data_IF_297789987582
#
_entry.id   IF_297789987582
#
_cell.length_a   1.000
_cell.length_b   1.000
_cell.length_c   1.000
_cell.angle_alpha   90.00
_cell.angle_beta   90.00
_cell.angle_gamma   90.00
#
_symmetry.space_group_name_H-M   'P 1'
#
loop_
_entity.id
_entity.type
_entity.pdbx_description
1 polymer ?
#
# COMPACT_ATOMS: atom_id res chain seq x y z
N UNK A 1 10.19 42.80 56.61
CA UNK A 1 9.64 41.63 56.53
C UNK A 1 8.80 41.29 55.43
N UNK A 2 9.29 41.41 54.22
CA UNK A 2 9.72 40.07 53.50
C UNK A 2 8.38 39.02 53.58
N UNK A 3 7.54 38.83 52.49
CA UNK A 3 8.20 37.96 51.30
C UNK A 3 7.06 37.38 50.52
N UNK A 4 6.88 37.51 49.09
CA UNK A 4 6.16 36.09 48.41
C UNK A 4 4.66 36.12 48.18
N UNK A 5 4.06 35.66 47.57
CA UNK A 5 4.77 35.47 45.61
C UNK A 5 3.34 35.65 44.89
N UNK A 6 2.93 36.13 43.45
CA UNK A 6 2.55 35.55 42.38
C UNK A 6 2.26 34.24 42.77
N UNK A 7 0.86 33.92 42.22
CA UNK A 7 -0.23 32.95 41.49
C UNK A 7 -1.15 33.75 40.75
N UNK A 8 -0.68 33.91 39.65
CA UNK A 8 -1.45 33.94 38.47
C UNK A 8 -1.53 32.59 37.46
N UNK A 9 -2.65 32.14 37.43
CA UNK A 9 -2.90 31.26 36.49
C UNK A 9 -2.43 29.74 36.54
N UNK A 10 -3.20 28.77 36.66
CA UNK A 10 -3.65 27.75 35.15
C UNK A 10 -4.97 27.50 35.24
N UNK A 11 -6.02 27.81 35.25
CA UNK A 11 -7.21 27.02 34.51
C UNK A 11 -7.26 26.87 33.22
N UNK A 12 -6.40 27.35 32.33
CA UNK A 12 -6.62 27.09 30.77
C UNK A 12 -5.84 26.45 30.38
N UNK A 13 -5.09 25.33 31.24
CA UNK A 13 -4.15 24.01 30.38
C UNK A 13 -5.27 22.58 30.15
N UNK A 14 -6.12 22.67 31.11
CA UNK A 14 -6.76 21.26 30.82
C UNK A 14 -8.42 21.52 29.13
N UNK A 15 -8.51 22.48 28.90
CA UNK A 15 -9.61 23.08 27.92
C UNK A 15 -8.44 22.72 26.28
N UNK A 16 -7.13 22.58 26.51
CA UNK A 16 -7.03 22.75 24.78
C UNK A 16 -6.01 22.25 24.62
N UNK A 17 -5.72 20.64 24.96
CA UNK A 17 -5.01 19.65 24.17
C UNK A 17 -5.77 18.76 23.89
N UNK A 18 -6.91 18.47 23.58
CA UNK A 18 -7.51 17.42 23.48
C UNK A 18 -8.14 17.43 21.82
N UNK A 19 -7.73 18.66 21.56
CA UNK A 19 -8.54 19.34 20.10
C UNK A 19 -7.42 18.86 19.10
N UNK A 20 -6.05 19.27 19.36
CA UNK A 20 -5.00 18.41 18.19
C UNK A 20 -4.87 17.36 18.18
N UNK A 21 -4.63 16.44 18.41
CA UNK A 21 -4.95 14.82 18.35
C UNK A 21 -5.87 14.52 17.97
N UNK A 22 -7.08 14.78 17.45
CA UNK A 22 -8.50 14.57 17.12
C UNK A 22 -8.67 12.77 17.53
N UNK A 23 -9.53 12.58 18.46
CA UNK A 23 -9.98 11.25 19.42
C UNK A 23 -10.20 10.37 17.52
N UNK A 24 -9.68 9.16 17.96
CA UNK A 24 -9.61 8.49 16.81
C UNK A 24 -10.97 8.30 16.56
N UNK A 25 -11.25 8.52 15.47
CA UNK A 25 -13.03 9.02 14.73
C UNK A 25 -13.18 7.10 14.09
N UNK A 26 -14.38 6.34 15.21
CA UNK A 26 -13.54 4.95 14.96
C UNK A 26 -13.56 4.43 13.42
N UNK A 27 -12.83 3.86 13.38
CA UNK A 27 -12.82 2.40 11.60
C UNK A 27 -13.14 2.89 10.94
N UNK A 28 -12.97 4.57 10.44
CA UNK A 28 -13.72 4.90 8.81
C UNK A 28 -12.84 4.89 7.95
N UNK A 29 -12.60 3.53 7.25
CA UNK A 29 -11.49 3.66 6.06
C UNK A 29 -11.58 2.43 4.97
N UNK A 30 -11.33 2.47 3.65
CA UNK A 30 -11.60 1.47 3.20
C UNK A 30 -10.56 0.17 3.54
N UNK A 31 -11.46 -0.98 3.95
CA UNK A 31 -11.08 -2.36 4.40
C UNK A 31 -9.85 -2.76 3.27
N UNK A 32 -9.89 -2.77 1.90
CA UNK A 32 -8.99 -2.66 0.74
C UNK A 32 -8.80 -1.75 -0.01
N UNK A 33 -7.54 -1.43 -0.58
CA UNK A 33 -7.42 -0.20 -1.81
C UNK A 33 -6.33 -1.01 -2.83
N UNK A 34 -6.65 -0.32 -3.54
CA UNK A 34 -6.01 -1.09 -4.91
C UNK A 34 -5.36 -0.18 -5.84
N UNK A 35 -3.93 -0.56 -6.16
CA UNK A 35 -2.89 -0.29 -7.26
C UNK A 35 -2.66 -0.80 -8.74
N UNK A 36 -3.07 -0.53 -9.42
CA UNK A 36 -3.06 -0.33 -10.79
C UNK A 36 -1.41 -0.41 -11.08
N UNK A 37 -0.85 -1.07 -12.12
CA UNK A 37 0.74 -0.94 -12.35
C UNK A 37 0.59 -2.07 -13.68
N UNK A 38 1.70 -2.13 -15.06
CA UNK A 38 2.36 -3.00 -15.15
C UNK A 38 3.59 -3.56 -14.64
N UNK A 39 3.91 -3.56 -14.04
CA UNK A 39 4.80 -4.56 -12.80
C UNK A 39 4.23 -5.30 -12.28
N UNK A 40 4.96 -6.71 -12.62
CA UNK A 40 3.81 -8.27 -12.47
C UNK A 40 4.32 -8.28 -10.92
N UNK A 41 3.91 -9.45 -10.59
CA UNK A 41 3.74 -9.98 -9.06
C UNK A 41 5.19 -10.30 -8.65
N UNK A 42 5.74 -11.16 -9.59
CA UNK A 42 6.71 -11.59 -9.38
C UNK A 42 7.81 -10.73 -9.17
N UNK A 43 7.77 -9.73 -9.91
CA UNK A 43 8.89 -8.39 -9.70
C UNK A 43 8.73 -7.38 -8.10
N UNK A 44 7.08 -7.24 -8.01
CA UNK A 44 6.81 -7.16 -6.99
C UNK A 44 7.02 -7.45 -5.44
N UNK A 45 6.84 -8.90 -5.44
CA UNK A 45 7.20 -9.61 -4.63
C UNK A 45 8.80 -10.12 -4.41
N UNK A 46 9.89 -10.01 -5.22
CA UNK A 46 11.04 -9.78 -5.43
C UNK A 46 11.39 -8.75 -4.62
N UNK A 47 10.96 -7.74 -4.97
CA UNK A 47 11.31 -6.28 -4.30
C UNK A 47 11.11 -6.04 -2.54
N UNK A 48 10.18 -7.26 -1.89
CA UNK A 48 9.63 -7.21 -0.90
C UNK A 48 8.24 -6.34 -1.17
N UNK A 49 7.48 -5.88 -1.95
CA UNK A 49 6.49 -5.29 -2.31
C UNK A 49 6.55 -3.73 -2.88
N UNK A 50 5.83 -2.88 -2.74
CA UNK A 50 5.91 -1.65 -3.40
C UNK A 50 6.66 -0.76 -2.62
N UNK A 51 7.77 -0.12 -3.35
CA UNK A 51 8.84 1.07 -2.72
C UNK A 51 8.27 2.50 -3.42
N UNK A 52 8.61 3.85 -2.43
CA UNK A 52 8.30 4.72 -3.32
C UNK A 52 9.26 5.04 -3.75
N UNK A 53 9.53 6.06 -4.90
CA UNK A 53 10.50 6.79 -5.61
C UNK A 53 11.58 6.99 -4.60
N UNK A 54 11.92 7.64 -3.48
CA UNK A 54 12.68 7.81 -2.54
C UNK A 54 12.45 6.63 -1.35
N UNK A 55 12.97 5.57 -1.57
CA UNK A 55 12.57 4.80 -0.12
C UNK A 55 13.77 5.72 1.15
N UNK A 56 14.82 5.87 0.76
CA UNK A 56 15.76 6.53 2.27
C UNK A 56 14.86 7.61 2.68
N UNK A 57 13.71 7.88 1.99
CA UNK A 57 13.36 9.17 3.33
C UNK A 57 14.16 10.55 3.65
N UNK A 58 14.51 10.65 2.42
CA UNK A 58 16.06 11.87 2.31
C UNK A 58 15.31 12.81 1.51
N UNK A 59 15.30 14.49 1.97
CA UNK A 59 14.75 15.67 1.32
C UNK A 59 16.40 15.60 0.11
N UNK A 60 16.30 15.66 -0.95
CA UNK A 60 16.78 15.98 -2.21
C UNK A 60 17.11 16.95 -2.73
N UNK A 61 18.40 17.71 -3.16
CA UNK A 61 18.45 19.27 -3.37
C UNK A 61 17.72 19.07 -4.95
N UNK A 62 17.31 20.13 -5.33
CA UNK A 62 16.85 20.03 -6.53
C UNK A 62 15.37 19.88 -7.05
N UNK A 63 15.06 19.13 -6.06
CA UNK A 63 14.00 18.29 -6.23
C UNK A 63 12.39 19.04 -5.16
N UNK A 64 11.05 19.25 -6.42
CA UNK A 64 10.17 19.14 -4.74
C UNK A 64 10.06 18.46 -3.63
N UNK A 65 9.84 19.17 -2.41
CA UNK A 65 10.14 18.27 -1.29
C UNK A 65 9.44 16.96 -0.75
N UNK A 66 9.61 16.18 -0.99
CA UNK A 66 9.43 14.65 -1.31
C UNK A 66 8.40 14.20 -0.18
N UNK A 67 8.39 15.07 0.72
CA UNK A 67 7.74 14.42 1.81
C UNK A 67 6.37 15.22 1.69
N UNK A 68 5.58 16.30 0.63
CA UNK A 68 4.71 16.58 0.46
C UNK A 68 3.37 15.66 0.02
N UNK A 69 2.58 15.99 0.63
CA UNK A 69 1.46 15.40 0.00
C UNK A 69 0.90 15.87 -1.30
N UNK A 70 1.24 17.14 -1.19
CA UNK A 70 0.39 17.96 -2.58
C UNK A 70 1.10 17.51 -3.32
N UNK A 71 2.68 17.75 -3.34
CA UNK A 71 3.49 17.12 -4.60
C UNK A 71 3.42 16.18 -5.43
N UNK A 72 3.38 14.90 -4.06
CA UNK A 72 3.12 13.94 -4.69
C UNK A 72 1.57 13.26 -5.28
N UNK A 73 0.30 14.27 -5.12
CA UNK A 73 -0.94 13.98 -5.84
C UNK A 73 -1.21 14.34 -6.56
N UNK A 74 -0.29 15.64 -7.15
CA UNK A 74 -0.39 16.57 -7.95
C UNK A 74 0.59 16.18 -9.42
N UNK A 75 1.12 15.85 -9.40
CA UNK A 75 2.11 15.21 -9.95
C UNK A 75 2.31 15.80 -11.10
N UNK A 76 3.22 16.95 -10.80
CA UNK A 76 3.25 18.13 -11.79
C UNK A 76 4.17 17.43 -13.30
N UNK A 77 3.81 17.82 -14.53
CA UNK A 77 5.20 17.63 -15.21
C UNK A 77 5.32 18.93 -15.02
N UNK A 78 6.97 18.92 -14.49
CA UNK A 78 8.07 19.73 -15.25
C UNK A 78 8.77 19.29 -16.59
N UNK A 79 8.86 19.69 -17.57
CA UNK A 79 9.43 19.73 -18.90
C UNK A 79 10.58 18.37 -19.06
N UNK A 80 10.93 17.66 -17.69
CA UNK A 80 11.64 15.72 -18.03
C UNK A 80 10.52 15.05 -17.36
N UNK A 81 10.87 14.05 -18.09
CA UNK A 81 9.95 12.67 -17.67
C UNK A 81 11.35 12.38 -16.59
N UNK A 82 11.85 13.04 -15.89
CA UNK A 82 12.83 12.83 -14.01
C UNK A 82 12.28 13.29 -13.28
N UNK A 83 11.37 14.80 -13.73
CA UNK A 83 10.88 14.95 -12.34
C UNK A 83 9.42 14.75 -11.71
N UNK A 84 9.09 13.72 -11.86
CA UNK A 84 8.39 12.74 -10.91
C UNK A 84 9.07 12.81 -9.40
N UNK A 85 7.90 12.94 -8.68
CA UNK A 85 7.93 13.42 -7.50
C UNK A 85 9.11 12.00 -7.18
N UNK A 86 10.11 12.20 -6.68
CA UNK A 86 10.78 11.72 -5.51
C UNK A 86 10.02 11.28 -4.20
N UNK A 87 8.49 11.30 -3.85
CA UNK A 87 8.43 11.47 -2.58
C UNK A 87 8.02 10.21 -2.38
N UNK A 88 8.26 10.15 -1.28
CA UNK A 88 8.50 9.21 -0.02
C UNK A 88 7.04 8.23 -0.02
N UNK A 89 5.84 8.25 -0.78
CA UNK A 89 4.84 7.47 -0.42
C UNK A 89 4.62 6.66 -1.80
N UNK A 90 3.80 5.58 -1.68
CA UNK A 90 2.93 4.79 -2.95
C UNK A 90 1.46 5.56 -2.99
N UNK A 91 1.12 5.51 -4.39
CA UNK A 91 -0.57 5.79 -4.65
C UNK A 91 -1.03 4.58 -4.43
N UNK A 92 -2.29 4.45 -3.90
CA UNK A 92 -3.74 3.55 -4.34
C UNK A 92 -4.81 4.06 -4.05
N UNK A 93 -5.64 3.75 -4.91
CA UNK A 93 -6.85 4.16 -4.66
C UNK A 93 -7.65 3.41 -3.26
N UNK A 94 -8.99 3.52 -3.39
CA UNK A 94 -9.92 2.99 -2.74
C UNK A 94 -11.09 2.85 -3.44
N UNK A 95 -10.65 2.73 -5.25
CA UNK A 95 -11.58 2.84 -6.27
C UNK A 95 -11.37 1.07 -6.76
N UNK A 96 -11.45 -0.01 -7.01
CA UNK A 96 -10.89 -0.94 -8.26
C UNK A 96 -10.49 -0.34 -10.13
N UNK A 97 -11.84 -0.01 -10.17
CA UNK A 97 -12.01 0.60 -11.67
C UNK A 97 -11.04 2.07 -11.53
N UNK A 98 -10.48 2.80 -10.85
CA UNK A 98 -9.88 4.07 -10.73
C UNK A 98 -8.58 3.37 -10.72
N UNK A 99 -7.85 2.40 -10.12
CA UNK A 99 -7.00 1.86 -9.52
C UNK A 99 -6.45 1.11 -11.40
N UNK A 100 -7.27 0.81 -11.42
CA UNK A 100 -7.19 -0.19 -13.26
C UNK A 100 -6.46 1.11 -14.31
N UNK A 101 -6.56 2.60 -14.49
CA UNK A 101 -7.09 3.50 -15.22
C UNK A 101 -5.43 3.84 -15.26
N UNK A 102 -4.64 3.19 -14.12
CA UNK A 102 -3.60 3.60 -13.75
C UNK A 102 -2.84 2.85 -14.85
N UNK A 103 -3.33 1.20 -15.37
CA UNK A 103 -2.58 0.80 -16.02
C UNK A 103 -2.25 1.07 -17.59
N UNK A 104 -1.09 1.64 -17.88
CA UNK A 104 -0.90 3.09 -19.23
C UNK A 104 -0.90 2.47 -19.98
N UNK A 105 -0.11 1.11 -20.23
CA UNK A 105 0.54 0.34 -21.77
C UNK A 105 0.07 -1.31 -21.10
N UNK A 106 0.11 -1.93 -22.34
CA UNK A 106 -0.34 -3.05 -22.37
C UNK A 106 -1.16 -4.13 -21.14
N UNK A 107 -0.39 -5.23 -20.89
CA UNK A 107 -0.75 -5.84 -19.65
C UNK A 107 -0.53 -5.46 -18.19
N UNK A 108 -1.52 -5.12 -17.75
CA UNK A 108 -1.31 -4.89 -15.99
C UNK A 108 -2.20 -6.05 -15.20
N UNK A 109 -1.69 -5.18 -14.20
CA UNK A 109 -2.28 -5.96 -12.75
C UNK A 109 -2.91 -5.14 -11.53
N UNK A 110 -4.32 -5.53 -10.80
CA UNK A 110 -4.49 -4.61 -9.94
C UNK A 110 -4.68 -5.13 -8.92
N UNK A 111 -3.79 -4.83 -7.82
CA UNK A 111 -3.05 -5.54 -6.43
C UNK A 111 -4.10 -4.84 -5.32
N UNK A 112 -4.44 -5.86 -4.75
CA UNK A 112 -5.46 -5.60 -3.75
C UNK A 112 -4.74 -5.75 -2.53
N UNK A 113 -4.77 -4.37 -1.68
CA UNK A 113 -3.64 -4.56 -0.67
C UNK A 113 -4.77 -4.08 0.38
N UNK A 114 -4.71 -4.59 1.45
CA UNK A 114 -4.73 -4.29 3.36
C UNK A 114 -4.18 -3.10 3.65
N UNK A 115 -4.86 -1.60 3.70
CA UNK A 115 -4.60 -0.53 4.21
C UNK A 115 -3.79 -0.95 5.86
N UNK A 116 -2.90 -0.11 6.23
CA UNK A 116 -2.43 0.37 7.47
C UNK A 116 -2.30 1.32 7.70
N UNK A 117 -2.26 1.95 9.23
CA UNK A 117 -2.06 3.27 9.89
C UNK A 117 -1.12 4.05 8.85
N UNK A 118 0.12 3.78 8.41
CA UNK A 118 1.06 4.30 7.61
C UNK A 118 0.27 4.84 5.70
N UNK A 119 -1.46 4.36 6.03
CA UNK A 119 -2.01 4.67 4.70
C UNK A 119 -2.89 6.23 4.90
N UNK A 120 -2.61 7.46 4.17
CA UNK A 120 -3.08 8.69 4.15
C UNK A 120 -4.41 8.70 3.42
N UNK A 121 -5.21 9.03 4.15
CA UNK A 121 -6.66 9.92 2.90
C UNK A 121 -5.87 11.59 1.92
N UNK A 122 -5.58 11.17 1.03
CA UNK A 122 -4.79 12.46 0.12
C UNK A 122 -5.55 13.31 0.49
N UNK A 123 -7.04 13.18 -0.14
CA UNK A 123 -7.91 13.75 -0.32
C UNK A 123 -8.25 14.89 0.73
N UNK A 124 -8.72 14.20 1.97
CA UNK A 124 -9.19 14.99 3.14
C UNK A 124 -7.72 15.76 3.77
N UNK A 125 -6.63 15.42 3.75
CA UNK A 125 -5.15 15.71 4.36
C UNK A 125 -5.44 17.13 3.53
N UNK A 126 -5.41 17.41 1.73
CA UNK A 126 -5.41 18.45 1.09
C UNK A 126 -6.95 19.34 1.05
N UNK A 127 -7.59 19.06 2.23
CA UNK A 127 -9.05 19.88 2.16
C UNK A 127 -10.19 19.43 1.13
N UNK A 128 -10.00 18.68 0.20
CA UNK A 128 -10.98 17.47 -0.37
C UNK A 128 -11.56 19.11 -1.30
N UNK A 129 -12.95 19.44 -1.45
CA UNK A 129 -12.93 20.40 -2.47
C UNK A 129 -12.63 21.66 -2.59
N UNK A 130 -12.40 21.96 -1.31
CA UNK A 130 -11.20 23.21 -1.26
C UNK A 130 -10.26 23.82 -1.87
N UNK A 131 -9.35 23.10 -1.69
CA UNK A 131 -7.88 23.53 -2.17
C UNK A 131 -7.03 21.95 -2.54
N UNK A 132 -8.08 20.89 -3.27
CA UNK A 132 -7.26 19.90 -4.20
C UNK A 132 -7.93 19.97 -5.56
N UNK A 133 -7.51 19.40 -6.59
CA UNK A 133 -8.07 19.56 -7.73
C UNK A 133 -9.43 18.49 -7.95
N UNK A 134 -10.21 18.83 -8.51
CA UNK A 134 -11.36 17.88 -9.17
C UNK A 134 -11.07 16.77 -9.48
N UNK A 135 -10.31 16.53 -10.84
CA UNK A 135 -10.09 15.37 -11.38
C UNK A 135 -9.22 14.54 -10.40
N UNK A 136 -8.13 15.06 -9.41
CA UNK A 136 -7.45 14.57 -8.71
C UNK A 136 -8.33 13.59 -7.57
N UNK A 137 -9.45 14.33 -6.87
CA UNK A 137 -10.23 13.89 -6.45
C UNK A 137 -10.67 12.70 -6.94
N UNK A 138 -11.34 12.72 -7.46
CA UNK A 138 -11.93 10.85 -8.37
C UNK A 138 -11.00 10.10 -8.39
N UNK A 139 -9.85 9.68 -7.89
CA UNK A 139 -8.86 9.04 -7.50
C UNK A 139 -9.13 8.07 -6.48
N UNK A 140 -9.91 8.57 -5.30
CA UNK A 140 -10.04 8.56 -3.92
C UNK A 140 -8.57 7.79 -3.43
N UNK A 141 -7.52 9.00 -3.59
CA UNK A 141 -6.05 7.92 -3.09
C UNK A 141 -6.13 7.86 -1.60
N UNK A 142 -5.60 7.05 -1.24
CA UNK A 142 -4.60 6.48 0.02
C UNK A 142 -3.27 6.18 -0.11
N UNK A 143 -2.21 7.34 0.42
CA UNK A 143 -1.11 7.09 -0.03
C UNK A 143 -0.22 6.46 0.78
N UNK A 144 0.59 5.53 0.77
CA UNK A 144 1.13 4.98 1.99
C UNK A 144 2.72 5.45 1.54
N UNK A 145 2.62 5.83 3.21
CA UNK A 145 4.06 6.29 3.29
C UNK A 145 5.44 5.86 3.84
N UNK A 146 5.95 5.24 3.20
CA UNK A 146 7.36 4.42 3.14
C UNK A 146 7.18 3.26 2.45
N UNK A 147 6.20 3.16 1.97
CA UNK A 147 5.91 2.11 1.12
C UNK A 147 4.87 0.61 1.33
N UNK A 148 4.63 -0.34 0.73
CA UNK A 148 3.38 -1.22 0.91
C UNK A 148 4.79 -2.84 1.09
N UNK A 149 4.54 -3.68 2.21
CA UNK A 149 4.93 -4.87 2.29
C UNK A 149 4.23 -5.52 1.12
N UNK A 150 4.84 -7.06 0.70
CA UNK A 150 4.63 -8.11 0.11
C UNK A 150 3.32 -8.67 0.81
N UNK A 151 3.85 -9.01 2.34
CA UNK A 151 2.64 -9.57 3.21
C UNK A 151 0.90 -8.76 3.02
N UNK A 152 1.31 -7.65 3.29
CA UNK A 152 -0.10 -6.24 2.89
C UNK A 152 -0.22 -6.90 1.40
N UNK A 153 -0.40 -7.03 0.42
CA UNK A 153 -0.88 -7.58 -0.58
C UNK A 153 -1.65 -8.91 -0.50
N UNK A 154 -2.81 -9.14 -0.49
CA UNK A 154 -3.67 -10.17 -0.47
C UNK A 154 -4.11 -10.66 -1.72
N UNK A 155 -3.54 -10.18 -2.98
CA UNK A 155 -3.22 -10.72 -4.16
C UNK A 155 -3.68 -10.19 -5.53
N UNK A 156 -3.82 -10.08 -6.35
CA UNK A 156 -3.50 -9.35 -7.95
C UNK A 156 -4.67 -9.85 -9.15
N UNK A 157 -5.22 -8.65 -9.44
CA UNK A 157 -6.15 -9.58 -10.59
C UNK A 157 -5.43 -9.27 -11.81
N UNK A 158 -5.47 -9.73 -12.88
CA UNK A 158 -4.74 -9.43 -13.91
C UNK A 158 -5.97 -8.74 -14.91
N UNK A 159 -5.09 -7.92 -16.15
CA UNK A 159 -5.78 -7.62 -17.10
C UNK A 159 -4.73 -7.41 -18.70
N UNK A 160 -5.25 -8.43 -19.09
CA UNK A 160 -4.30 -9.19 -20.25
C UNK A 160 -4.61 -7.92 -21.22
N UNK A 161 -5.57 -7.19 -20.76
CA UNK A 161 -5.91 -6.03 -22.34
C UNK A 161 -5.67 -4.42 -21.39
N UNK A 162 -4.62 -4.60 -20.52
CA UNK A 162 -4.88 -3.28 -19.83
C UNK A 162 -6.00 -2.98 -19.01
N UNK A 163 -6.12 -1.57 -18.79
CA UNK A 163 -7.10 -0.59 -18.55
C UNK A 163 -8.42 -0.88 -19.36
N UNK A 164 -8.48 -1.46 -20.46
CA UNK A 164 -9.69 -2.16 -21.35
C UNK A 164 -10.22 -3.27 -21.01
N UNK A 165 -9.47 -4.35 -20.30
CA UNK A 165 -9.66 -5.74 -20.05
C UNK A 165 -10.97 -5.73 -19.38
N UNK A 166 -12.17 -6.36 -19.87
CA UNK A 166 -13.31 -6.08 -19.23
C UNK A 166 -13.59 -7.37 -17.76
N UNK A 167 -14.77 -6.70 -17.11
CA UNK A 167 -14.42 -6.70 -16.05
C UNK A 167 -14.96 -8.45 -15.75
N UNK A 168 -15.77 -9.35 -16.68
CA UNK A 168 -15.93 -10.39 -17.06
C UNK A 168 -14.51 -11.48 -16.91
N UNK A 169 -13.54 -10.81 -17.58
CA UNK A 169 -12.52 -11.48 -17.69
C UNK A 169 -11.33 -11.43 -16.23
N UNK A 170 -11.66 -10.69 -15.43
CA UNK A 170 -10.67 -10.25 -14.41
C UNK A 170 -10.44 -11.83 -13.33
N UNK A 171 -9.48 -12.16 -13.17
CA UNK A 171 -8.81 -13.39 -12.60
C UNK A 171 -8.26 -12.68 -11.69
N UNK A 172 -8.53 -13.20 -10.47
CA UNK A 172 -8.42 -12.64 -8.91
C UNK A 172 -7.07 -14.01 -8.63
N UNK A 173 -5.69 -13.72 -8.46
CA UNK A 173 -4.55 -14.59 -7.95
C UNK A 173 -4.81 -13.84 -5.85
N UNK A 174 -4.18 -15.16 -5.41
CA UNK A 174 -4.14 -14.96 -3.91
C UNK A 174 -2.79 -14.53 -3.63
N UNK A 175 -2.09 -13.57 -3.20
CA UNK A 175 -0.64 -14.02 -2.86
C UNK A 175 -0.74 -14.89 -1.48
N UNK A 176 0.11 -16.05 -1.54
CA UNK A 176 0.54 -17.11 -0.18
C UNK A 176 1.08 -16.28 0.40
N UNK A 177 2.12 -15.04 0.03
CA UNK A 177 2.60 -14.55 1.24
C UNK A 177 1.97 -13.03 1.94
N UNK A 178 0.34 -12.96 1.68
CA UNK A 178 -0.70 -12.49 2.89
C UNK A 178 -0.40 -12.86 4.14
N UNK A 179 -0.52 -11.82 5.01
CA UNK A 179 -0.03 -12.17 6.65
C UNK A 179 -1.53 -11.64 6.61
N UNK A 180 -2.50 -12.25 7.49
CA UNK A 180 -3.69 -12.06 8.54
C UNK A 180 -3.80 -10.57 9.62
N UNK A 181 -2.38 -10.93 9.76
CA UNK A 181 -2.11 -9.65 11.12
C UNK A 181 -3.12 -8.35 10.31
N UNK A 182 -2.77 -8.06 9.47
CA UNK A 182 -3.47 -7.02 8.40
C UNK A 182 -5.24 -6.64 8.47
N UNK A 183 -6.11 -7.75 8.90
CA UNK A 183 -7.11 -8.14 8.34
C UNK A 183 -8.21 -7.40 9.20
N UNK A 184 -7.62 -6.71 10.49
CA UNK A 184 -8.16 -5.66 11.53
C UNK A 184 -7.93 -4.45 11.38
N UNK A 185 -6.22 -4.08 10.41
CA UNK A 185 -6.15 -3.01 9.76
C UNK A 185 -6.63 -1.83 9.20
N UNK A 186 -6.59 -0.55 9.21
CA UNK A 186 -7.23 0.42 8.76
C UNK A 186 -6.11 1.60 8.93
N UNK A 187 -6.34 2.01 7.38
CA UNK A 187 -5.52 4.07 7.58
C UNK A 187 -6.11 4.58 8.25
N UNK A 188 -4.64 5.50 8.38
CA UNK A 188 -5.02 6.43 9.88
C UNK A 188 -5.92 7.97 9.57
N UNK A 189 -6.72 7.85 8.21
CA UNK A 189 -7.08 9.07 7.81
C UNK A 189 -6.54 10.27 7.43
N UNK A 190 -7.24 11.40 7.76
CA UNK A 190 -6.91 12.90 7.09
C UNK A 190 -5.19 13.06 7.81
N UNK A 191 -4.20 13.59 7.03
CA UNK A 191 -3.34 14.16 7.79
C UNK A 191 -2.99 15.31 7.44
N UNK A 192 -3.36 16.63 8.01
CA UNK A 192 -3.07 17.88 7.05
C UNK A 192 -1.98 18.20 7.65
N UNK A 193 -1.04 17.99 8.39
CA UNK A 193 0.24 18.39 8.95
C UNK A 193 1.19 17.95 8.01
N UNK A 194 0.69 16.92 7.17
CA UNK A 194 1.47 16.26 5.62
C UNK A 194 1.03 16.83 4.72
N UNK A 195 0.49 18.02 4.64
CA UNK A 195 -0.32 18.38 2.92
C UNK A 195 0.83 19.53 2.42
N UNK A 196 1.89 20.13 2.85
CA UNK A 196 2.64 20.39 1.96
C UNK A 196 2.48 21.44 1.10
N UNK A 197 1.03 21.98 0.71
CA UNK A 197 0.92 22.66 0.19
C UNK A 197 2.23 23.93 -0.64
N UNK A 198 2.18 24.03 -1.77
CA UNK A 198 3.09 25.56 -2.19
C UNK A 198 3.08 26.59 -1.08
N UNK A 199 4.44 27.32 -1.10
CA UNK A 199 4.70 27.97 0.47
C UNK A 199 3.38 29.67 0.21
N UNK A 200 2.74 29.85 -1.53
CA UNK A 200 2.10 30.67 -1.38
C UNK A 200 0.16 30.03 -1.39
N UNK A 201 0.42 28.99 -0.85
CA UNK A 201 -1.12 28.49 -0.98
C UNK A 201 -2.14 29.31 0.42
N UNK A 202 -3.65 29.35 -0.06
CA UNK A 202 -4.51 29.81 0.73
C UNK A 202 -4.13 28.84 2.22
N UNK A 203 -4.30 27.65 1.50
CA UNK A 203 -4.74 27.16 2.30
C UNK A 203 -3.96 26.96 3.77
N UNK A 204 -2.85 27.68 4.06
CA UNK A 204 -2.00 28.06 5.09
C UNK A 204 -2.39 29.15 6.03
N UNK A 205 -3.38 30.10 5.08
CA UNK A 205 -3.95 30.59 6.40
C UNK A 205 -5.54 29.90 6.79
N UNK A 206 -5.61 28.88 6.58
CA UNK A 206 -7.44 28.58 7.19
C UNK A 206 -6.80 26.84 7.94
N UNK A 207 -7.64 27.23 8.96
CA UNK A 207 -7.95 25.44 9.69
C UNK A 207 -8.01 24.73 8.67
N UNK A 208 -7.53 23.16 9.38
CA UNK A 208 -6.55 23.46 10.38
C UNK A 208 -4.85 23.55 9.71
N UNK A 209 -4.59 23.32 8.88
CA UNK A 209 -3.43 23.82 7.87
C UNK A 209 -2.45 24.68 8.89
N UNK A 210 -3.42 26.00 9.09
CA UNK A 210 -2.74 27.34 9.49
C UNK A 210 -1.59 26.70 11.32
N UNK A 211 -2.09 25.75 11.66
CA UNK A 211 -1.30 24.82 12.77
C UNK A 211 0.04 24.51 12.62
N UNK A 212 0.03 23.59 11.17
CA UNK A 212 0.97 22.99 10.63
C UNK A 212 2.06 23.78 10.02
N UNK A 213 2.01 24.91 9.27
CA UNK A 213 2.81 25.79 8.70
C UNK A 213 3.92 26.19 9.25
N UNK A 214 5.14 25.99 8.57
CA UNK A 214 6.48 26.12 9.09
C UNK A 214 6.75 27.36 10.47
N UNK A 215 6.10 28.34 10.18
CA UNK A 215 6.41 29.72 10.95
C UNK A 215 5.62 29.42 12.13
N UNK A 216 4.71 28.65 12.62
CA UNK A 216 3.96 28.84 13.55
C UNK A 216 4.22 27.26 14.20
N UNK A 217 4.23 26.15 13.79
CA UNK A 217 4.67 25.09 14.45
C UNK A 217 6.31 25.18 14.58
N UNK A 218 7.35 25.41 13.82
CA UNK A 218 8.23 25.32 13.80
C UNK A 218 8.83 24.00 13.24
N UNK A 219 7.97 23.25 12.92
CA UNK A 219 8.60 22.03 12.17
C UNK A 219 8.58 21.82 10.31
N UNK A 220 9.40 20.84 10.35
CA UNK A 220 9.35 20.46 8.64
C UNK A 220 8.52 18.98 8.61
N UNK A 221 8.11 19.12 7.25
CA UNK A 221 7.44 17.88 6.58
C UNK A 221 8.37 16.76 6.87
N UNK A 222 9.58 16.86 6.76
CA UNK A 222 10.30 15.69 7.10
C UNK A 222 10.19 15.40 8.95
N UNK A 223 10.02 16.18 9.23
CA UNK A 223 9.93 15.83 11.03
C UNK A 223 8.54 15.39 11.25
N UNK A 224 7.25 15.80 10.96
CA UNK A 224 6.03 15.48 10.35
C UNK A 224 6.07 14.05 10.51
N UNK A 225 6.49 13.53 9.05
CA UNK A 225 6.69 12.47 8.58
C UNK A 225 7.28 11.71 9.57
N UNK A 226 8.06 11.90 9.91
CA UNK A 226 9.00 10.31 11.45
C UNK A 226 8.10 10.67 12.42
N UNK A 227 7.31 11.64 12.68
CA UNK A 227 6.35 11.60 13.80
C UNK A 227 5.48 10.65 13.44
N UNK A 228 4.48 10.64 12.26
CA UNK A 228 3.59 10.09 11.68
C UNK A 228 3.75 8.45 11.87
N UNK A 229 5.24 8.03 11.06
CA UNK A 229 5.58 7.20 11.08
C UNK A 229 5.87 6.23 12.50
N UNK A 230 6.81 7.30 13.60
CA UNK A 230 6.64 6.85 14.93
C UNK A 230 5.49 6.26 15.75
N UNK A 231 4.59 6.93 14.89
CA UNK A 231 2.59 6.19 16.00
C UNK A 231 2.37 5.12 14.54
N UNK A 232 2.60 5.19 13.51
CA UNK A 232 1.74 4.55 13.02
C UNK A 232 2.35 3.43 11.92
N UNK A 233 3.70 3.47 11.93
CA UNK A 233 4.34 2.55 11.51
C UNK A 233 4.90 1.44 12.19
N UNK A 234 4.36 0.92 13.52
CA UNK A 234 5.32 -0.32 14.03
C UNK A 234 4.78 -1.38 13.06
N UNK A 235 2.97 -1.61 12.54
CA UNK A 235 2.78 -3.28 12.14
C UNK A 235 3.39 -2.88 10.64
N UNK A 236 3.70 -2.51 10.02
CA UNK A 236 4.73 -2.26 9.08
C UNK A 236 6.24 -2.52 9.08
N UNK A 237 6.50 -2.80 10.40
CA UNK A 237 7.95 -2.88 10.83
C UNK A 237 8.97 -1.62 10.90
N UNK A 238 8.36 -0.52 11.24
CA UNK A 238 9.02 0.82 11.60
C UNK A 238 9.64 0.41 12.38
N UNK A 239 11.22 1.15 12.46
CA UNK A 239 12.04 0.86 13.66
C UNK A 239 12.49 2.05 13.82
N UNK A 240 12.59 3.43 13.48
CA UNK A 240 12.51 4.64 13.58
C UNK A 240 13.48 5.40 12.44
N UNK A 241 13.40 4.43 11.53
CA UNK A 241 14.70 4.86 10.47
C UNK A 241 14.12 4.26 8.99
N UNK A 242 14.13 4.72 7.98
CA UNK A 242 13.57 4.60 6.46
C UNK A 242 14.74 3.18 6.16
N UNK A 243 15.11 2.19 4.89
CA UNK A 243 13.44 1.74 3.89
C UNK A 243 12.73 1.42 4.86
N UNK A 244 11.64 1.43 5.00
CA UNK A 244 10.64 -0.31 5.54
C UNK A 244 10.87 -1.41 4.34
N UNK A 245 11.58 -1.32 3.04
CA UNK A 245 11.86 -2.21 2.44
C UNK A 245 13.22 -2.26 2.13
N UNK A 246 14.02 -3.53 1.80
CA UNK A 246 14.76 -3.29 1.28
C UNK A 246 15.43 -3.03 0.24
N UNK A 247 16.30 -2.37 0.13
CA UNK A 247 16.31 -1.63 -1.51
C UNK A 247 17.25 -2.64 -2.63
N UNK A 248 15.77 -3.14 -3.58
CA UNK A 248 17.20 -4.03 -4.38
C UNK A 248 16.56 -3.20 -5.63
N UNK A 249 17.89 -3.15 -6.72
CA UNK A 249 17.76 -2.97 -8.15
C UNK A 249 17.23 -4.16 -9.13
N UNK A 250 17.69 -3.08 -9.87
CA UNK A 250 16.94 -4.29 -11.19
C UNK A 250 18.19 -5.09 -11.14
N UNK A 251 19.21 -4.71 -10.97
CA UNK A 251 20.65 -5.46 -11.20
C UNK A 251 21.10 -6.13 -10.17
N UNK A 252 20.31 -6.31 -9.12
CA UNK A 252 20.66 -6.93 -8.17
C UNK A 252 19.72 -8.04 -7.83
N UNK A 253 19.59 -8.76 -9.36
CA UNK A 253 18.63 -9.75 -10.26
C UNK A 253 20.03 -10.36 -10.52
N UNK A 254 20.23 -11.72 -10.61
CA UNK A 254 21.12 -12.16 -11.87
C UNK A 254 20.42 -12.14 -12.95
N UNK A 255 20.97 -11.75 -14.12
CA UNK A 255 20.24 -12.28 -15.52
C UNK A 255 19.75 -13.36 -15.91
N UNK A 256 20.51 -14.77 -15.35
CA UNK A 256 20.01 -16.06 -15.78
C UNK A 256 18.95 -16.26 -14.95
N UNK A 257 18.30 -15.63 -14.70
CA UNK A 257 16.84 -16.43 -14.11
C UNK A 257 15.49 -15.56 -14.91
N UNK A 258 15.50 -14.66 -15.66
CA UNK A 258 14.66 -13.89 -16.27
C UNK A 258 14.23 -15.11 -17.74
N UNK A 259 15.17 -16.06 -17.87
CA UNK A 259 14.73 -17.53 -18.64
C UNK A 259 14.55 -18.37 -17.94
N UNK A 260 12.93 -18.48 -17.77
CA UNK A 260 13.03 -19.70 -16.52
C UNK A 260 11.66 -19.14 -15.81
N UNK A 261 10.72 -19.40 -17.13
CA UNK A 261 8.71 -19.50 -16.56
C UNK A 261 8.58 -20.83 -15.49
N UNK A 262 9.64 -21.74 -15.48
CA UNK A 262 9.42 -23.06 -14.93
C UNK A 262 9.61 -22.97 -13.12
N UNK A 263 10.79 -22.33 -12.84
CA UNK A 263 11.28 -22.16 -11.88
C UNK A 263 10.49 -22.18 -10.59
N UNK A 264 9.35 -20.68 -10.95
CA UNK A 264 8.15 -20.66 -9.31
C UNK A 264 7.18 -21.03 -9.48
N UNK A 265 6.66 -21.60 -10.90
CA UNK A 265 5.47 -22.50 -10.67
C UNK A 265 5.92 -24.21 -10.51
N UNK A 266 7.44 -24.34 -10.59
CA UNK A 266 7.75 -25.39 -9.71
C UNK A 266 7.33 -25.02 -8.16
N UNK A 267 8.16 -24.13 -7.59
CA UNK A 267 8.21 -23.67 -6.04
C UNK A 267 6.64 -23.92 -5.41
N UNK A 268 5.77 -23.18 -6.21
CA UNK A 268 4.49 -23.26 -6.20
C UNK A 268 3.17 -24.57 -6.19
N UNK A 269 4.38 -25.32 -7.45
CA UNK A 269 3.53 -26.70 -7.50
C UNK A 269 4.27 -27.61 -6.46
N UNK A 270 5.51 -27.32 -5.96
CA UNK A 270 6.04 -28.48 -4.84
C UNK A 270 5.18 -27.81 -3.45
N UNK A 271 5.03 -26.63 -3.81
CA UNK A 271 4.34 -26.42 -2.20
C UNK A 271 2.41 -26.80 -2.10
N UNK A 272 1.72 -26.79 -3.31
CA UNK A 272 0.64 -27.51 -3.23
C UNK A 272 0.28 -28.47 -3.09
N UNK A 273 1.53 -29.30 -3.94
CA UNK A 273 1.31 -30.74 -3.96
C UNK A 273 1.62 -31.35 -2.28
N UNK A 274 2.93 -30.86 -1.91
CA UNK A 274 3.08 -30.93 -0.55
C UNK A 274 1.52 -30.71 0.61
N UNK A 275 0.72 -30.03 0.79
CA UNK A 275 -0.39 -29.72 1.08
C UNK A 275 -1.43 -30.47 0.79
N UNK A 276 -1.30 -31.13 -0.61
CA UNK A 276 -2.78 -32.17 -1.14
C UNK A 276 -1.97 -33.52 -0.33
N UNK A 277 -1.02 -33.84 -0.42
CA UNK A 277 -0.16 -34.71 0.16
C UNK A 277 -1.01 -34.78 1.40
N UNK A 278 -0.21 -33.80 2.40
CA UNK A 278 -0.48 -33.90 3.78
C UNK A 278 -2.35 -34.01 4.30
N UNK A 279 -3.04 -33.43 3.26
CA UNK A 279 -4.45 -33.45 3.36
C UNK A 279 -4.93 -35.10 3.01
N UNK A 280 -4.06 -35.42 2.15
CA UNK A 280 -4.95 -36.94 1.82
C UNK A 280 -4.52 -37.86 2.57
N UNK A 281 -3.45 -37.78 3.46
CA UNK A 281 -2.92 -38.57 4.72
C UNK A 281 -3.47 -37.97 6.16
N UNK A 282 -4.54 -36.79 5.75
CA UNK A 282 -5.22 -36.71 7.36
C UNK A 282 -6.65 -37.52 6.78
N UNK A 283 -7.29 -37.29 5.47
CA UNK A 283 -8.44 -38.03 5.02
C UNK A 283 -8.30 -39.36 5.19
N UNK A 284 -6.93 -39.89 4.83
CA UNK A 284 -6.93 -41.77 4.71
C UNK A 284 -6.73 -41.88 7.01
N UNK A 285 -6.06 -40.74 7.53
CA UNK A 285 -6.44 -41.34 8.98
C UNK A 285 -7.52 -41.42 9.65
N UNK A 286 -8.39 -40.02 9.03
CA UNK A 286 -10.06 -40.23 9.41
C UNK A 286 -10.97 -41.52 8.84
N UNK A 287 -10.53 -41.88 7.97
CA UNK A 287 -11.32 -43.41 7.33
C UNK A 287 -11.11 -44.24 7.79
N UNK A 288 -9.73 -44.47 8.85
CA UNK A 288 -9.46 -45.41 9.78
C UNK A 288 -9.69 -45.41 10.99
N UNK A 289 -10.19 -44.60 11.37
CA UNK A 289 -10.98 -44.14 12.55
C UNK A 289 -12.61 -44.07 12.48
N UNK A 290 -13.21 -44.15 11.42
CA UNK A 290 -14.60 -44.23 11.04
C UNK A 290 -15.15 -45.61 10.52
N UNK A 291 -14.74 -46.52 11.41
CA UNK A 291 -14.81 -48.05 10.67
C UNK A 291 -16.49 -48.06 9.97
N UNK A 292 -16.12 -47.99 8.38
CA UNK A 292 -17.53 -48.24 7.72
C UNK A 292 -16.41 -49.54 6.20
N UNK A 293 -16.83 -50.73 6.65
CA UNK A 293 -16.64 -51.59 5.41
C UNK A 293 -17.52 -50.86 4.38
N UNK A 294 -17.39 -50.66 3.01
CA UNK A 294 -17.62 -51.38 1.53
C UNK A 294 -16.56 -50.66 0.08
N UNK A 295 -16.53 -51.89 -0.55
CA UNK A 295 -16.05 -52.31 -1.51
C UNK A 295 -15.93 -51.16 -2.52
N UNK A 296 -15.21 -50.82 -3.04
CA UNK A 296 -14.21 -50.24 -4.47
C UNK A 296 -13.19 -50.71 -4.68
N UNK A 297 -12.98 -51.24 -5.97
CA UNK A 297 -11.81 -51.99 -6.26
C UNK A 297 -11.03 -50.82 -6.75
N UNK A 298 -9.60 -50.75 -6.77
CA UNK A 298 -8.96 -49.72 -8.01
C UNK A 298 -8.57 -50.73 -9.50
N UNK A 299 -9.39 -50.06 -10.04
CA UNK A 299 -8.94 -50.46 -11.27
C UNK A 299 -9.69 -49.69 -12.36
N UNK A 300 -10.44 -48.28 -12.15
CA UNK A 300 -11.31 -47.18 -13.11
C UNK A 300 -10.71 -45.99 -13.01
N UNK A 301 -9.07 -45.35 -13.64
CA UNK A 301 -9.10 -44.01 -13.79
C UNK A 301 -7.57 -44.25 -14.47
N UNK A 302 -7.40 -44.40 -15.12
CA UNK A 302 -5.91 -44.25 -15.60
C UNK A 302 -6.41 -44.25 -17.75
N UNK A 303 -6.74 -43.71 -18.00
CA UNK A 303 -6.81 -43.84 -19.66
C UNK A 303 -7.30 -42.71 -20.26
N UNK A 304 -6.95 -41.60 -21.02
CA UNK A 304 -7.43 -40.47 -21.54
C UNK A 304 -7.17 -39.20 -21.13
N UNK A 305 -6.17 -38.08 -21.27
CA UNK A 305 -6.00 -38.26 -23.10
C UNK A 305 -5.13 -37.06 -22.79
N UNK A 306 -4.22 -36.70 -23.84
CA UNK A 306 -3.38 -35.44 -24.05
C UNK A 306 -3.49 -35.39 -25.35
N UNK A 307 -3.07 -34.12 -26.07
CA UNK A 307 -3.03 -33.84 -27.86
C UNK A 307 -3.97 -34.11 -28.24
N UNK A 308 -4.37 -33.24 -29.64
CA UNK A 308 -4.86 -32.39 -30.52
C UNK A 308 -6.04 -31.39 -30.42
N UNK A 309 -5.59 -30.08 -31.42
CA UNK A 309 -5.87 -29.47 -31.92
C UNK A 309 -6.27 -27.48 -32.18
N UNK A 310 -5.22 -27.85 -33.27
CA UNK A 310 -4.63 -26.47 -34.18
C UNK A 310 -4.96 -27.39 -35.83
N UNK A 311 -5.50 -25.95 -36.32
CA UNK A 311 -6.09 -26.33 -37.80
C UNK A 311 -7.37 -26.45 -38.34
N UNK A 312 -8.20 -25.90 -38.89
CA UNK A 312 -8.69 -25.50 -40.00
C UNK A 312 -9.10 -24.15 -40.11
#
# INVERSE_FOLDING_TARGET
MHLFLVVLWPILLLYGLDAVHGKPLGQKGPKIVYRGTSTPPEVVMRRGGFQPRNPKMTVLKGYLNPFSLYNHGVGKPFDSAYAHSRSVYVSTSSKRRQAASFVTEGRGYIYHIRPTPNFINLNKSLGGKRFYDRIKREEKEYSALGGIHADQIMGWTELPQGADTPVSDYRFTKNPLYDQKYDKSRPSGAQPQLAGFPQNSEAWTKRPWKLFHKAVSGKTLEQYAREFMAEHGRIVGWRGFPPLLPIRGPQDLPLGQIAGTSGMAARVQHSAAKKGEAAMLEAAKLSEVGGLSDSLTVTDMALGGIIEAIIV
#
